data_IF_664926600186
#
_entry.id   IF_664926600186
#
_cell.length_a   1.000
_cell.length_b   1.000
_cell.length_c   1.000
_cell.angle_alpha   90.00
_cell.angle_beta   90.00
_cell.angle_gamma   90.00
#
_symmetry.space_group_name_H-M   'P 1'
#
loop_
_entity.id
_entity.type
_entity.pdbx_description
1 polymer ?
#
# COMPACT_ATOMS: atom_id res chain seq x y z
N UNK A 1 49.24 -38.36 -21.75
CA UNK A 1 48.79 -37.03 -21.51
C UNK A 1 47.98 -36.37 -21.20
N UNK A 2 47.69 -36.19 -19.80
CA UNK A 2 46.11 -35.68 -19.91
C UNK A 2 45.96 -34.20 -21.00
N UNK A 3 44.93 -34.36 -21.28
CA UNK A 3 43.67 -33.48 -22.41
C UNK A 3 44.28 -31.89 -21.49
N UNK A 4 44.52 -30.85 -21.91
CA UNK A 4 44.30 -29.60 -21.79
C UNK A 4 42.88 -28.81 -20.93
N UNK A 5 42.10 -29.60 -21.28
CA UNK A 5 40.30 -29.42 -21.30
C UNK A 5 40.37 -30.46 -19.30
N UNK A 6 41.20 -31.65 -19.71
CA UNK A 6 41.00 -32.41 -18.17
C UNK A 6 41.92 -31.44 -17.40
N UNK A 7 43.00 -30.96 -17.29
CA UNK A 7 43.95 -30.22 -16.85
C UNK A 7 42.94 -29.05 -16.33
N UNK A 8 42.68 -28.53 -17.05
CA UNK A 8 41.58 -26.77 -16.36
C UNK A 8 40.55 -27.55 -15.63
N UNK A 9 39.50 -28.65 -15.89
CA UNK A 9 38.54 -28.95 -14.81
C UNK A 9 39.16 -29.45 -13.54
N UNK A 10 40.11 -30.33 -13.77
CA UNK A 10 40.62 -30.62 -12.62
C UNK A 10 41.18 -29.47 -11.36
N UNK A 11 42.26 -28.85 -12.45
CA UNK A 11 42.62 -27.50 -11.32
C UNK A 11 40.76 -26.54 -11.21
N UNK A 12 39.82 -26.82 -11.45
CA UNK A 12 38.37 -26.20 -10.72
C UNK A 12 37.93 -26.28 -9.41
N UNK A 13 38.21 -28.11 -10.06
CA UNK A 13 37.45 -28.82 -9.13
C UNK A 13 38.55 -29.01 -7.61
N UNK A 14 40.01 -28.68 -7.49
CA UNK A 14 40.71 -28.59 -6.70
C UNK A 14 40.64 -27.00 -6.07
N UNK A 15 40.60 -26.17 -6.94
CA UNK A 15 39.98 -24.43 -6.10
C UNK A 15 38.28 -24.77 -4.89
N UNK A 16 37.52 -25.44 -6.01
CA UNK A 16 36.81 -25.62 -5.56
C UNK A 16 36.23 -26.08 -4.61
N UNK A 17 37.13 -27.58 -4.04
CA UNK A 17 37.06 -28.44 -2.75
C UNK A 17 38.56 -27.74 -2.35
N UNK A 18 39.24 -27.01 -2.15
CA UNK A 18 40.20 -26.10 -0.99
C UNK A 18 39.02 -25.34 -0.51
N UNK A 19 38.04 -24.68 -1.31
CA UNK A 19 37.20 -23.21 -1.39
C UNK A 19 36.54 -23.64 0.17
N UNK A 20 35.70 -24.76 0.11
CA UNK A 20 35.17 -25.54 0.90
C UNK A 20 35.13 -26.13 1.99
N UNK A 21 36.59 -26.64 2.17
CA UNK A 21 37.61 -27.66 2.60
C UNK A 21 37.97 -25.93 4.33
N UNK A 22 38.68 -25.20 3.64
CA UNK A 22 38.88 -23.86 4.11
C UNK A 22 37.71 -22.96 5.02
N UNK A 23 36.29 -23.07 4.59
CA UNK A 23 35.31 -22.65 4.89
C UNK A 23 34.35 -23.31 6.19
N UNK A 24 34.89 -24.77 6.11
CA UNK A 24 34.86 -25.45 7.06
C UNK A 24 36.33 -25.92 8.46
N UNK A 25 37.28 -25.71 8.08
CA UNK A 25 38.24 -25.37 9.13
C UNK A 25 38.14 -24.04 9.64
N UNK A 26 38.09 -22.91 9.17
CA UNK A 26 37.63 -21.57 10.02
C UNK A 26 36.20 -21.03 9.43
N UNK A 27 35.02 -21.32 9.94
CA UNK A 27 33.32 -20.77 9.76
C UNK A 27 33.21 -19.57 9.79
N UNK A 28 33.86 -18.70 10.94
CA UNK A 28 33.61 -17.61 11.61
C UNK A 28 34.93 -16.65 10.92
N UNK A 29 35.39 -17.13 10.29
CA UNK A 29 36.88 -15.90 9.12
C UNK A 29 35.80 -15.93 7.80
N UNK A 30 35.01 -17.22 7.56
CA UNK A 30 34.69 -16.97 6.28
C UNK A 30 33.05 -16.16 6.25
N UNK A 31 32.57 -16.57 7.19
CA UNK A 31 31.09 -15.40 7.35
C UNK A 31 31.80 -14.10 7.60
N UNK A 32 33.21 -14.23 8.52
CA UNK A 32 33.65 -12.40 8.76
C UNK A 32 33.72 -12.13 6.74
N UNK A 33 34.50 -12.67 6.33
CA UNK A 33 34.86 -12.37 4.56
C UNK A 33 33.63 -12.17 3.62
N UNK A 34 32.62 -12.40 4.30
CA UNK A 34 31.81 -12.93 3.55
C UNK A 34 30.36 -11.67 3.86
N UNK A 35 30.49 -10.72 5.20
CA UNK A 35 29.54 -9.69 5.38
C UNK A 35 28.50 -10.68 6.17
N UNK A 36 28.50 -12.13 6.48
CA UNK A 36 27.00 -12.69 6.41
C UNK A 36 27.35 -12.56 8.34
N UNK A 37 26.16 -12.63 8.81
CA UNK A 37 25.74 -12.71 10.48
C UNK A 37 25.82 -14.21 11.15
N UNK A 38 25.67 -14.29 12.11
CA UNK A 38 26.61 -15.51 12.81
C UNK A 38 25.23 -16.43 12.74
N UNK A 39 23.74 -15.95 12.57
CA UNK A 39 22.57 -17.17 12.09
C UNK A 39 22.84 -17.89 10.78
N UNK A 40 23.65 -17.38 10.06
CA UNK A 40 24.01 -17.89 8.90
C UNK A 40 25.24 -19.20 8.90
N UNK A 41 25.40 -19.80 9.93
CA UNK A 41 26.34 -20.45 9.97
C UNK A 41 26.29 -21.87 9.41
N UNK A 42 25.63 -22.34 10.29
CA UNK A 42 24.82 -23.96 9.52
C UNK A 42 24.16 -23.38 7.95
N UNK A 43 24.14 -22.36 7.06
CA UNK A 43 23.95 -22.53 5.30
C UNK A 43 25.78 -22.49 5.01
N UNK A 44 26.01 -21.77 5.44
CA UNK A 44 28.09 -21.65 5.39
C UNK A 44 28.24 -23.42 5.30
N UNK A 45 28.19 -23.85 6.24
CA UNK A 45 28.55 -25.30 6.66
C UNK A 45 27.70 -26.07 5.22
N UNK A 46 26.64 -26.40 5.19
CA UNK A 46 25.74 -26.41 3.85
C UNK A 46 26.42 -26.83 2.89
N UNK A 47 26.50 -25.23 2.53
CA UNK A 47 26.90 -24.89 1.30
C UNK A 47 28.86 -25.06 0.96
N UNK A 48 29.41 -25.00 1.75
CA UNK A 48 31.03 -25.66 2.04
C UNK A 48 30.76 -27.03 1.79
N UNK A 49 30.38 -28.12 1.94
CA UNK A 49 29.92 -29.39 2.11
C UNK A 49 29.18 -29.87 0.34
N UNK A 50 28.38 -29.17 0.17
CA UNK A 50 28.01 -28.93 -1.25
C UNK A 50 29.39 -28.40 -2.30
N UNK A 51 30.21 -27.46 -2.21
CA UNK A 51 31.36 -26.76 -2.68
C UNK A 51 31.94 -28.16 -3.06
N UNK A 52 33.08 -28.52 -1.87
CA UNK A 52 33.33 -29.74 -1.43
C UNK A 52 33.21 -31.09 -2.47
N UNK A 53 31.75 -31.37 -2.61
CA UNK A 53 31.09 -32.39 -3.08
C UNK A 53 31.36 -32.03 -4.88
N UNK A 54 30.92 -30.78 -5.25
CA UNK A 54 31.32 -30.15 -6.06
C UNK A 54 32.63 -30.45 -7.16
N UNK A 55 33.60 -29.91 -5.76
CA UNK A 55 35.36 -29.94 -6.06
C UNK A 55 35.56 -31.73 -6.70
N UNK A 56 35.00 -32.81 -5.93
CA UNK A 56 34.97 -34.00 -6.09
C UNK A 56 34.32 -34.75 -7.46
N UNK A 57 33.21 -33.90 -8.02
CA UNK A 57 32.91 -34.32 -8.71
C UNK A 57 33.48 -33.98 -9.68
N UNK A 58 34.13 -32.46 -9.98
CA UNK A 58 35.17 -31.89 -11.33
C UNK A 58 36.17 -32.87 -11.08
N UNK A 59 37.07 -32.87 -10.23
CA UNK A 59 37.91 -34.12 -9.95
C UNK A 59 38.27 -35.15 -11.00
N UNK A 60 36.86 -35.98 -10.96
CA UNK A 60 36.59 -36.93 -11.06
C UNK A 60 36.02 -37.02 -12.50
N UNK A 61 35.36 -36.43 -13.03
CA UNK A 61 35.30 -35.61 -14.66
C UNK A 61 36.41 -35.56 -15.36
N UNK A 62 37.27 -34.95 -14.96
CA UNK A 62 38.78 -34.77 -15.66
C UNK A 62 39.18 -36.11 -15.26
N UNK A 63 39.40 -36.70 -14.34
CA UNK A 63 40.00 -38.05 -14.41
C UNK A 63 39.17 -38.91 -15.30
N UNK A 64 37.90 -39.05 -15.87
CA UNK A 64 37.35 -40.06 -16.62
C UNK A 64 37.11 -38.87 -18.21
N UNK A 65 37.62 -37.93 -18.63
CA UNK A 65 37.84 -37.26 -19.54
C UNK A 65 36.03 -36.88 -20.07
N UNK A 66 35.31 -37.08 -19.08
CA UNK A 66 34.16 -36.37 -19.80
C UNK A 66 33.76 -35.67 -20.45
N UNK A 67 33.85 -35.61 -21.56
CA UNK A 67 33.43 -34.34 -22.45
C UNK A 67 32.07 -33.99 -22.60
N UNK A 68 31.21 -34.46 -21.84
CA UNK A 68 29.38 -33.91 -21.89
C UNK A 68 29.41 -33.49 -20.83
N UNK A 69 29.97 -33.33 -19.51
CA UNK A 69 30.66 -33.10 -17.82
C UNK A 69 31.24 -31.51 -18.37
N UNK A 70 32.26 -31.30 -19.02
CA UNK A 70 33.12 -30.15 -19.35
C UNK A 70 32.16 -29.27 -20.43
N UNK A 71 31.33 -29.30 -21.31
CA UNK A 71 30.27 -28.87 -22.02
C UNK A 71 29.19 -27.92 -20.88
N UNK A 72 29.01 -28.82 -20.30
CA UNK A 72 28.36 -28.62 -18.85
C UNK A 72 28.66 -27.34 -17.85
N UNK A 73 29.78 -27.67 -17.56
CA UNK A 73 30.83 -26.67 -16.98
C UNK A 73 30.92 -25.29 -17.07
N UNK A 74 31.40 -25.05 -18.72
CA UNK A 74 31.71 -24.04 -19.62
C UNK A 74 30.55 -22.89 -19.30
N UNK A 75 29.22 -23.80 -19.55
CA UNK A 75 28.24 -23.24 -19.46
C UNK A 75 27.94 -22.46 -17.86
N UNK A 76 28.24 -23.41 -16.64
CA UNK A 76 28.16 -23.01 -15.52
C UNK A 76 29.04 -22.08 -15.05
N UNK A 77 30.01 -22.08 -15.66
CA UNK A 77 31.33 -20.78 -15.64
C UNK A 77 31.25 -19.51 -16.16
N UNK A 78 30.72 -19.31 -17.05
CA UNK A 78 29.40 -18.03 -17.73
C UNK A 78 28.45 -17.65 -17.06
N UNK A 79 27.30 -18.44 -16.44
CA UNK A 79 26.82 -17.94 -15.30
C UNK A 79 27.26 -17.33 -14.18
N UNK A 80 28.35 -18.00 -13.59
CA UNK A 80 28.97 -17.63 -12.13
C UNK A 80 29.91 -16.98 -12.28
N UNK A 81 30.37 -16.21 -13.82
CA UNK A 81 31.05 -15.05 -13.73
C UNK A 81 30.38 -14.13 -14.13
N UNK A 82 29.14 -14.13 -14.82
CA UNK A 82 28.05 -13.10 -14.79
C UNK A 82 27.55 -12.80 -13.50
N UNK A 83 26.85 -13.58 -12.51
CA UNK A 83 26.56 -13.11 -11.22
C UNK A 83 28.02 -12.80 -10.28
N UNK A 84 29.19 -13.44 -10.43
CA UNK A 84 30.06 -12.69 -9.60
C UNK A 84 30.47 -11.11 -10.16
N UNK A 85 31.03 -10.91 -11.60
CA UNK A 85 30.63 -9.68 -12.23
C UNK A 85 29.45 -8.45 -11.86
N UNK A 86 28.52 -9.32 -11.39
CA UNK A 86 26.97 -8.48 -10.97
C UNK A 86 27.46 -8.09 -8.99
N UNK A 87 28.28 -8.60 -8.83
CA UNK A 87 28.14 -8.47 -7.21
C UNK A 87 27.56 -8.75 -6.30
N UNK A 88 26.84 -8.30 -4.93
CA UNK A 88 25.61 -8.15 -4.18
C UNK A 88 25.03 -7.52 -4.34
N UNK A 89 24.89 -7.42 -5.72
CA UNK A 89 23.68 -6.39 -6.55
C UNK A 89 22.43 -7.28 -6.78
N UNK A 90 22.27 -8.53 -6.57
CA UNK A 90 21.22 -8.87 -6.23
C UNK A 90 20.31 -8.40 -5.06
N UNK A 91 20.94 -8.27 -3.90
CA UNK A 91 20.21 -7.29 -2.94
C UNK A 91 19.76 -5.76 -3.25
N UNK A 92 20.72 -5.30 -4.14
CA UNK A 92 20.15 -3.84 -4.69
C UNK A 92 18.97 -4.05 -5.82
N UNK A 93 19.26 -5.08 -6.45
CA UNK A 93 17.98 -5.73 -7.24
C UNK A 93 16.65 -5.75 -6.70
N UNK A 94 16.84 -6.51 -5.24
CA UNK A 94 15.09 -6.90 -4.54
C UNK A 94 15.47 -5.21 -3.57
N UNK A 95 16.00 -4.94 -3.35
CA UNK A 95 15.55 -3.48 -2.97
C UNK A 95 15.07 -2.31 -4.17
N UNK A 96 15.42 -2.55 -5.19
CA UNK A 96 15.11 -1.94 -6.66
C UNK A 96 13.78 -1.96 -7.09
N UNK A 97 13.46 -3.45 -6.81
CA UNK A 97 11.87 -4.31 -7.02
C UNK A 97 11.24 -3.87 -5.91
N UNK A 98 11.37 -3.87 -4.66
CA UNK A 98 10.89 -4.04 -3.88
C UNK A 98 10.67 -2.46 -3.53
N UNK A 99 11.59 -1.34 -3.75
CA UNK A 99 11.50 0.02 -3.36
C UNK A 99 11.48 0.90 -4.61
N UNK A 100 11.78 0.27 -5.71
CA UNK A 100 11.82 1.15 -6.85
C UNK A 100 10.45 2.30 -7.27
N UNK A 101 10.56 3.31 -6.74
CA UNK A 101 9.00 3.79 -7.33
C UNK A 101 8.76 3.32 -8.92
N UNK A 102 7.61 2.88 -8.71
CA UNK A 102 6.51 2.95 -10.07
C UNK A 102 7.25 4.79 -11.15
N UNK A 103 7.56 4.68 -12.10
CA UNK A 103 7.65 5.72 -12.69
C UNK A 103 6.03 6.19 -12.53
N UNK A 104 5.82 7.85 -12.24
CA UNK A 104 4.51 7.83 -12.11
C UNK A 104 3.84 8.10 -13.58
N UNK A 105 2.70 7.47 -13.76
CA UNK A 105 2.00 6.88 -14.59
C UNK A 105 1.50 8.35 -15.22
N UNK A 106 0.95 8.69 -16.31
CA UNK A 106 -0.28 9.56 -16.81
C UNK A 106 -1.62 9.34 -16.99
N UNK A 107 -2.29 9.80 -16.42
CA UNK A 107 -3.89 9.59 -16.78
C UNK A 107 -3.90 8.49 -18.49
N UNK A 108 -3.38 9.50 -19.14
CA UNK A 108 -3.65 9.37 -20.55
C UNK A 108 -2.90 7.34 -20.91
N UNK A 109 -1.88 7.29 -19.74
CA UNK A 109 -1.12 5.84 -20.16
C UNK A 109 -1.79 4.67 -18.86
N UNK A 110 -2.74 5.27 -18.32
CA UNK A 110 -3.26 4.53 -17.00
C UNK A 110 -4.80 4.22 -17.44
N UNK A 111 -5.38 4.74 -18.13
CA UNK A 111 -6.52 4.50 -18.33
C UNK A 111 -7.54 3.11 -18.91
N UNK A 112 -6.47 2.24 -19.03
CA UNK A 112 -6.69 1.12 -20.15
C UNK A 112 -6.77 0.53 -18.44
N UNK A 113 -8.16 -0.67 -18.67
CA UNK A 113 -8.05 -2.06 -17.39
C UNK A 113 -8.92 -1.46 -16.45
N UNK A 114 -8.76 -0.09 -15.94
CA UNK A 114 -9.57 0.73 -15.50
C UNK A 114 -10.87 0.34 -14.88
N UNK A 115 -11.32 -0.34 -13.93
CA UNK A 115 -12.86 -0.39 -13.32
C UNK A 115 -13.32 0.05 -12.36
N UNK A 116 -14.55 0.62 -12.99
CA UNK A 116 -15.36 1.75 -11.24
C UNK A 116 -15.51 0.48 -10.42
N UNK A 117 -15.18 0.88 -9.33
CA UNK A 117 -15.95 0.02 -8.04
C UNK A 117 -17.23 0.01 -8.38
N UNK A 118 -17.64 -1.41 -8.44
CA UNK A 118 -19.32 -2.00 -8.40
C UNK A 118 -19.04 -2.45 -7.28
N UNK A 119 -18.24 -2.72 -6.17
CA UNK A 119 -18.64 -3.60 -5.13
C UNK A 119 -19.67 -2.67 -4.25
N UNK A 120 -21.01 -3.48 -3.60
CA UNK A 120 -22.00 -3.06 -2.87
C UNK A 120 -21.24 -2.55 -1.48
N UNK A 121 -20.91 -1.22 -0.93
CA UNK A 121 -20.36 -1.18 -0.06
C UNK A 121 -21.63 -1.17 1.28
N UNK A 122 -21.24 -2.31 2.02
CA UNK A 122 -22.36 -2.72 3.53
C UNK A 122 -23.26 -1.74 3.83
N UNK A 123 -24.20 -1.70 4.50
CA UNK A 123 -24.83 -1.11 4.95
C UNK A 123 -25.12 0.63 4.62
N UNK A 124 -24.41 0.70 3.35
CA UNK A 124 -25.28 1.74 3.14
C UNK A 124 -26.35 1.65 2.68
N UNK A 125 -27.24 2.52 3.15
CA UNK A 125 -28.80 2.31 3.59
C UNK A 125 -29.47 2.97 2.15
N UNK A 126 -29.05 3.25 1.09
CA UNK A 126 -29.38 4.37 0.64
C UNK A 126 -28.98 3.61 -0.69
N UNK A 127 -29.27 3.12 -2.07
CA UNK A 127 -29.33 2.70 -3.27
C UNK A 127 -28.35 3.56 -4.34
N UNK A 128 -27.31 4.33 -3.51
CA UNK A 128 -26.46 5.46 -3.81
C UNK A 128 -25.49 4.41 -4.36
N UNK A 129 -25.06 4.23 -5.45
CA UNK A 129 -23.73 3.64 -6.62
C UNK A 129 -22.52 4.73 -6.32
N UNK A 130 -21.55 4.44 -5.47
CA UNK A 130 -20.35 5.35 -6.31
C UNK A 130 -20.27 5.76 -7.26
N UNK A 131 -19.55 7.24 -7.53
CA UNK A 131 -19.41 7.32 -9.09
C UNK A 131 -17.99 8.31 -8.97
N UNK A 132 -16.55 7.34 -9.09
CA UNK A 132 -15.32 8.54 -9.54
C UNK A 132 -14.54 7.72 -8.69
N UNK A 133 -14.73 6.73 -8.51
CA UNK A 133 -13.65 5.93 -8.58
C UNK A 133 -13.01 4.42 -8.83
N UNK A 134 -11.74 5.03 -9.95
CA UNK A 134 -11.77 3.81 -10.90
C UNK A 134 -10.45 3.27 -10.75
N UNK A 135 -10.21 2.26 -10.30
CA UNK A 135 -9.12 1.44 -9.75
C UNK A 135 -8.63 0.42 -10.87
N UNK A 136 -7.19 0.48 -10.60
CA UNK A 136 -6.30 -0.61 -11.50
C UNK A 136 -6.49 -1.99 -10.83
N UNK A 137 -6.69 -3.05 -11.47
CA UNK A 137 -6.12 -4.06 -10.63
C UNK A 137 -4.69 -4.21 -10.05
N UNK A 138 -4.59 -4.64 -9.38
CA UNK A 138 -3.49 -4.69 -8.37
C UNK A 138 -2.24 -5.30 -8.91
N UNK A 139 -1.09 -4.73 -9.66
CA UNK A 139 -0.50 -5.43 -10.08
C UNK A 139 1.01 -5.91 -8.69
N UNK A 140 1.25 -7.48 -8.63
CA UNK A 140 2.14 -7.99 -7.37
C UNK A 140 3.43 -8.22 -8.19
N UNK A 141 4.18 -6.97 -7.82
CA UNK A 141 5.79 -6.85 -8.21
C UNK A 141 6.42 -8.15 -7.83
N UNK A 142 5.98 -8.66 -6.68
CA UNK A 142 6.86 -9.13 -6.56
C UNK A 142 6.75 -10.92 -6.89
N UNK A 143 6.08 -11.38 -7.90
CA UNK A 143 5.07 -12.48 -8.44
C UNK A 143 6.29 -13.11 -9.19
N UNK A 144 6.81 -11.97 -10.25
CA UNK A 144 8.27 -12.27 -10.83
C UNK A 144 9.30 -12.72 -9.83
N UNK A 145 9.51 -12.21 -9.17
CA UNK A 145 10.52 -12.51 -8.14
C UNK A 145 10.61 -14.36 -7.09
N UNK A 146 8.81 -14.53 -7.15
CA UNK A 146 8.32 -15.86 -6.80
C UNK A 146 8.57 -16.68 -7.67
N UNK A 147 8.84 -16.57 -8.64
CA UNK A 147 8.46 -17.38 -9.49
C UNK A 147 10.22 -18.04 -10.49
N UNK A 148 11.33 -17.11 -9.59
CA UNK A 148 12.51 -17.62 -10.12
C UNK A 148 13.16 -18.89 -9.85
N UNK A 149 13.11 -19.38 -8.57
CA UNK A 149 13.54 -20.93 -7.92
C UNK A 149 12.88 -20.88 -6.72
N UNK A 150 12.71 -22.54 -6.15
CA UNK A 150 12.18 -23.24 -4.91
C UNK A 150 13.35 -22.34 -3.80
N UNK A 151 14.36 -22.37 -4.03
CA UNK A 151 15.14 -22.01 -2.89
C UNK A 151 14.87 -20.55 -2.62
N UNK A 152 14.76 -19.51 -3.83
CA UNK A 152 14.84 -18.08 -3.95
C UNK A 152 13.06 -17.59 -3.36
N UNK A 153 11.99 -18.22 -3.86
CA UNK A 153 10.77 -18.53 -3.17
C UNK A 153 10.39 -18.35 -1.41
N UNK A 154 11.46 -19.66 -1.18
CA UNK A 154 11.58 -19.41 0.61
C UNK A 154 12.23 -18.49 1.24
N UNK A 155 13.25 -18.13 0.50
CA UNK A 155 13.98 -17.08 0.93
C UNK A 155 12.93 -15.34 1.04
N UNK A 156 12.73 -14.99 -0.33
CA UNK A 156 11.54 -14.40 -0.84
C UNK A 156 10.42 -14.44 0.43
N UNK A 157 9.61 -15.74 0.28
CA UNK A 157 8.38 -15.40 1.68
C UNK A 157 9.21 -15.29 3.05
N UNK A 158 10.42 -16.05 3.81
CA UNK A 158 10.55 -15.23 4.67
C UNK A 158 10.77 -14.01 5.31
N UNK A 159 11.21 -13.59 3.93
CA UNK A 159 11.66 -11.92 4.02
C UNK A 159 10.45 -11.07 3.87
N UNK A 160 8.97 -11.56 3.53
CA UNK A 160 7.49 -11.01 3.37
C UNK A 160 6.50 -11.44 4.49
N UNK A 161 7.22 -12.80 5.22
CA UNK A 161 6.50 -12.40 6.68
C UNK A 161 7.16 -11.73 7.86
N UNK A 162 8.33 -11.20 7.49
CA UNK A 162 9.42 -10.12 8.19
C UNK A 162 8.66 -8.61 8.22
N UNK A 163 8.47 -8.21 7.01
CA UNK A 163 8.22 -7.08 6.74
C UNK A 163 6.59 -6.68 7.10
N UNK A 164 6.48 -5.07 7.88
CA UNK A 164 5.35 -4.69 8.05
C UNK A 164 4.36 -4.53 7.16
N UNK A 165 2.92 -4.47 7.52
CA UNK A 165 1.50 -4.75 6.84
C UNK A 165 1.75 -2.95 6.72
N UNK A 166 2.32 -2.69 5.61
CA UNK A 166 2.41 -1.59 5.31
C UNK A 166 2.40 -1.20 3.48
N UNK A 167 1.42 -0.58 2.91
CA UNK A 167 1.39 -0.35 1.70
C UNK A 167 0.95 1.22 1.27
N UNK A 168 1.16 1.46 0.20
CA UNK A 168 1.07 2.62 -0.68
C UNK A 168 0.44 2.37 -2.00
N UNK A 169 -0.53 3.93 -2.10
CA UNK A 169 -1.11 3.82 -3.30
C UNK A 169 -1.21 5.14 -3.55
N UNK A 170 -0.37 5.01 -5.01
CA UNK A 170 -0.85 6.45 -5.69
C UNK A 170 -2.25 6.66 -6.57
N UNK A 171 -2.68 7.99 -5.97
CA UNK A 171 -3.65 8.21 -6.68
C UNK A 171 -3.65 9.16 -7.66
N UNK A 172 -4.18 9.46 -8.35
CA UNK A 172 -4.55 10.51 -10.00
C UNK A 172 -5.99 11.01 -9.19
N UNK A 173 -5.93 11.79 -8.82
CA UNK A 173 -7.22 13.01 -8.71
C UNK A 173 -6.82 13.64 -10.25
N UNK A 174 -8.40 13.00 -11.21
CA UNK A 174 -8.13 13.97 -12.34
C UNK A 174 -9.20 14.29 -12.28
N UNK A 175 -9.71 16.24 -12.73
CA UNK A 175 -10.68 16.92 -12.16
C UNK A 175 -11.34 16.39 -13.39
N UNK A 176 -13.05 16.28 -12.93
CA UNK A 176 -14.00 16.02 -13.18
C UNK A 176 -14.56 14.66 -13.48
N UNK A 177 -13.23 13.71 -13.65
CA UNK A 177 -12.91 12.04 -14.41
C UNK A 177 -12.38 11.18 -13.04
N UNK A 178 -12.40 11.79 -11.72
CA UNK A 178 -12.59 10.71 -10.70
C UNK A 178 -10.92 10.42 -9.95
N UNK A 179 -11.01 9.79 -8.94
CA UNK A 179 -9.98 9.71 -8.49
C UNK A 179 -9.47 7.90 -8.85
N UNK A 180 -8.10 7.69 -9.42
CA UNK A 180 -7.84 6.30 -9.83
C UNK A 180 -6.46 5.99 -8.94
N UNK A 181 -7.12 5.18 -8.20
CA UNK A 181 -6.41 4.82 -7.29
C UNK A 181 -5.51 3.55 -8.18
N UNK A 182 -3.72 3.66 -7.53
CA UNK A 182 -3.10 2.48 -8.03
C UNK A 182 -2.29 1.80 -6.98
N UNK A 183 -2.59 1.01 -6.46
CA UNK A 183 -1.91 -0.03 -5.39
C UNK A 183 -0.61 -0.59 -6.23
N UNK A 184 0.65 -0.16 -4.63
CA UNK A 184 1.71 -1.13 -4.93
C UNK A 184 1.92 -1.56 -3.76
N UNK A 185 1.68 -3.22 -3.98
CA UNK A 185 1.06 -4.23 -3.07
C UNK A 185 2.74 -4.96 -3.02
N UNK A 186 3.68 -4.89 -2.72
CA UNK A 186 4.85 -5.90 -1.99
C UNK A 186 4.30 -7.26 -2.07
N UNK A 187 3.48 -7.70 -0.84
CA UNK A 187 3.31 -8.78 -0.77
C UNK A 187 1.41 -8.85 -0.36
N UNK A 188 0.76 -9.57 0.16
CA UNK A 188 -0.61 -9.31 0.25
C UNK A 188 -0.55 -8.98 2.13
N UNK A 189 -1.97 -8.85 2.52
CA UNK A 189 -1.94 -8.64 3.82
C UNK A 189 -2.08 -9.99 4.56
N UNK A 190 -0.84 -9.97 5.74
CA UNK A 190 -1.05 -11.18 5.99
C UNK A 190 -1.82 -11.64 7.58
N UNK A 191 -2.46 -10.32 8.16
CA UNK A 191 -3.12 -10.32 8.76
C UNK A 191 -4.56 -9.32 8.78
N UNK A 192 -5.25 -8.56 9.39
CA UNK A 192 -6.64 -7.84 8.92
C UNK A 192 -6.01 -6.65 9.69
N UNK A 193 -4.84 -6.16 10.29
CA UNK A 193 -4.47 -4.99 10.72
C UNK A 193 -3.24 -4.86 9.94
N UNK A 194 -3.59 -3.41 9.68
CA UNK A 194 -2.58 -2.42 8.68
C UNK A 194 -1.74 -1.80 9.58
N UNK A 195 -0.69 -1.72 9.87
CA UNK A 195 -0.10 -0.64 10.62
C UNK A 195 0.11 0.85 10.30
N UNK A 196 0.05 0.88 8.66
CA UNK A 196 0.13 1.96 7.72
C UNK A 196 0.01 2.06 6.69
N UNK A 197 -1.00 3.12 6.27
CA UNK A 197 -1.27 3.37 4.56
C UNK A 197 -0.68 4.53 4.32
N UNK A 198 0.07 5.12 3.41
CA UNK A 198 0.66 5.75 2.50
C UNK A 198 0.10 6.00 1.08
N UNK A 199 -0.70 7.31 1.29
CA UNK A 199 -1.39 7.44 -0.23
C UNK A 199 -0.56 9.34 -1.09
N UNK A 200 -0.28 8.81 -1.98
CA UNK A 200 0.17 10.04 -2.73
C UNK A 200 -0.93 10.66 -3.58
N UNK A 201 -1.36 11.20 -3.71
CA UNK A 201 -2.39 12.51 -4.77
C UNK A 201 -1.86 13.33 -5.50
N UNK A 202 -1.76 13.56 -6.85
CA UNK A 202 -1.65 13.49 -8.03
C UNK A 202 -2.36 14.26 -8.71
N UNK A 203 -2.68 15.68 -8.74
CA UNK A 203 -3.15 16.41 -9.79
C UNK A 203 -3.30 16.34 -10.78
N UNK A 204 -4.55 16.37 -11.72
CA UNK A 204 -3.91 16.35 -13.12
C UNK A 204 -5.35 17.33 -13.68
N UNK A 205 -5.30 17.82 -14.81
CA UNK A 205 -6.48 18.30 -16.00
C UNK A 205 -6.53 17.21 -16.66
N UNK A 206 -7.71 17.04 -17.27
CA UNK A 206 -8.24 16.16 -18.25
C UNK A 206 -7.75 16.38 -19.35
N UNK A 207 -6.99 15.27 -19.97
CA UNK A 207 -6.59 15.41 -21.46
C UNK A 207 -7.64 15.20 -22.54
N UNK A 208 -7.30 15.45 -23.73
CA UNK A 208 -8.36 15.00 -24.81
C UNK A 208 -8.79 13.60 -25.27
N UNK A 209 -7.41 12.60 -25.02
CA UNK A 209 -7.62 11.18 -25.46
C UNK A 209 -8.27 10.11 -24.02
N UNK A 210 -8.95 11.04 -23.06
CA UNK A 210 -9.41 10.03 -22.00
C UNK A 210 -10.87 9.52 -22.63
N UNK A 211 -11.04 8.53 -22.33
CA UNK A 211 -12.30 7.58 -22.15
C UNK A 211 -13.32 8.80 -21.98
N UNK A 212 -14.14 8.65 -22.66
CA UNK A 212 -15.75 9.38 -22.01
C UNK A 212 -16.52 8.68 -21.21
N UNK A 213 -16.29 7.19 -20.96
CA UNK A 213 -16.67 6.78 -19.71
C UNK A 213 -16.27 7.06 -18.26
N UNK A 214 -15.09 8.21 -18.20
CA UNK A 214 -14.87 8.37 -16.60
C UNK A 214 -15.56 9.92 -16.84
N UNK A 215 -15.85 10.60 -18.26
CA UNK A 215 -16.20 11.70 -17.90
C UNK A 215 -17.18 12.27 -17.26
N UNK A 216 -17.65 13.09 -15.53
CA UNK A 216 -18.25 13.99 -15.29
C UNK A 216 -18.16 12.78 -14.11
N UNK A 217 -17.50 11.62 -14.01
CA UNK A 217 -17.62 10.79 -12.86
C UNK A 217 -17.41 11.09 -11.23
N UNK A 218 -16.65 12.50 -10.96
CA UNK A 218 -16.85 13.05 -10.35
C UNK A 218 -17.01 14.85 -10.76
N UNK A 219 -18.05 15.34 -9.20
CA UNK A 219 -18.72 16.40 -9.29
C UNK A 219 -18.43 16.64 -8.27
N UNK A 220 -17.94 18.25 -7.78
CA UNK A 220 -17.96 19.35 -6.96
C UNK A 220 -19.60 20.01 -6.52
N UNK A 221 -20.71 19.66 -7.50
CA UNK A 221 -22.18 20.17 -6.98
C UNK A 221 -22.34 19.41 -5.93
N UNK A 222 -23.41 20.23 -5.54
CA UNK A 222 -24.08 19.93 -4.30
C UNK A 222 -25.31 19.06 -4.89
N UNK A 223 -26.39 18.22 -4.46
CA UNK A 223 -27.49 18.13 -4.36
C UNK A 223 -28.77 18.27 -3.86
N UNK A 224 -29.73 17.88 -3.83
CA UNK A 224 -30.84 18.28 -2.63
C UNK A 224 -31.15 18.13 -1.59
N UNK A 225 -29.76 18.00 -0.91
CA UNK A 225 -29.27 18.05 0.47
C UNK A 225 -28.35 17.14 1.29
N UNK A 226 -27.79 16.44 0.68
CA UNK A 226 -26.54 15.23 0.90
C UNK A 226 -25.47 15.83 0.12
N UNK A 227 -24.17 14.92 0.54
CA UNK A 227 -22.75 15.64 0.37
C UNK A 227 -22.46 15.60 -1.26
N UNK A 228 -21.81 16.12 -2.32
CA UNK A 228 -21.37 16.34 -3.29
C UNK A 228 -20.61 15.01 -3.82
N UNK A 229 -20.88 14.63 -4.74
CA UNK A 229 -20.13 13.27 -5.39
C UNK A 229 -18.96 12.80 -4.89
N UNK A 230 -18.35 14.05 -4.97
CA UNK A 230 -16.18 14.05 -4.75
C UNK A 230 -16.09 13.53 -3.19
N UNK A 231 -17.19 14.10 -2.53
CA UNK A 231 -17.08 13.55 -0.89
C UNK A 231 -17.40 12.21 -0.89
N UNK A 232 -18.09 11.81 -1.31
CA UNK A 232 -18.60 10.45 -1.65
C UNK A 232 -17.52 9.44 -2.03
N UNK A 233 -16.87 9.68 -3.13
CA UNK A 233 -16.02 9.00 -3.94
C UNK A 233 -14.77 9.12 -3.01
N UNK A 234 -14.59 10.19 -2.21
CA UNK A 234 -13.40 10.30 -1.18
C UNK A 234 -13.75 9.19 0.26
N UNK A 235 -15.20 8.99 0.56
CA UNK A 235 -15.61 8.00 1.48
C UNK A 235 -15.64 6.52 0.68
N UNK A 236 -16.00 6.80 -0.34
CA UNK A 236 -15.57 4.79 -0.67
C UNK A 236 -14.23 4.74 -0.69
N UNK A 237 -12.91 5.53 -1.00
CA UNK A 237 -11.59 5.23 -1.08
C UNK A 237 -11.28 4.39 0.31
N UNK A 238 -11.95 5.27 1.33
CA UNK A 238 -11.86 4.92 3.00
C UNK A 238 -12.56 3.89 3.05
N UNK A 239 -13.45 3.35 2.77
CA UNK A 239 -14.63 2.28 3.27
C UNK A 239 -14.23 0.97 2.61
N UNK A 240 -13.78 1.32 0.94
CA UNK A 240 -13.32 0.01 0.33
C UNK A 240 -12.04 -0.17 0.77
N UNK A 241 -11.14 0.22 1.41
CA UNK A 241 -9.82 -0.44 2.13
C UNK A 241 -10.17 -0.62 3.29
N UNK A 242 -11.03 -0.43 3.76
CA UNK A 242 -11.57 -1.28 5.13
C UNK A 242 -12.16 -2.19 4.96
N UNK A 243 -13.55 -2.26 3.89
CA UNK A 243 -14.04 -3.66 3.69
C UNK A 243 -13.08 -4.68 2.74
N UNK A 244 -12.26 -4.24 1.83
CA UNK A 244 -11.13 -4.75 0.69
C UNK A 244 -9.88 -5.15 1.08
N UNK A 245 -9.66 -3.95 1.92
CA UNK A 245 -8.18 -4.28 2.00
C UNK A 245 -7.29 -3.19 0.66
N UNK A 246 -6.01 -3.39 0.54
CA UNK A 246 -5.24 -2.48 -0.28
C UNK A 246 -5.67 -3.85 -1.72
N UNK A 247 -5.93 -2.52 -2.72
CA UNK A 247 -5.70 -3.35 -3.71
C UNK A 247 -6.90 -4.63 -4.05
N UNK A 248 -8.30 -4.63 -3.29
CA UNK A 248 -9.05 -5.75 -3.43
C UNK A 248 -8.18 -6.57 -2.85
N UNK A 249 -7.06 -7.15 -2.44
CA UNK A 249 -6.08 -8.24 -2.70
C UNK A 249 -6.59 -8.86 -0.88
N UNK A 250 -7.42 -8.48 -0.77
CA UNK A 250 -8.05 -8.99 1.05
C UNK A 250 -8.49 -9.74 0.86
N UNK A 251 -8.50 -10.11 2.65
CA UNK A 251 -9.12 -11.81 3.34
C UNK A 251 -10.23 -12.04 3.02
N UNK A 252 -10.59 -13.23 2.21
CA UNK A 252 -11.79 -13.53 2.18
C UNK A 252 -13.41 -13.97 3.31
N UNK A 253 -12.91 -12.93 4.76
CA UNK A 253 -13.31 -14.01 5.83
C UNK A 253 -14.55 -12.63 6.13
N UNK A 254 -15.10 -12.01 5.39
CA UNK A 254 -15.83 -10.74 5.37
C UNK A 254 -16.21 -10.10 6.49
N UNK A 255 -14.50 -9.90 7.51
CA UNK A 255 -14.19 -9.04 8.28
C UNK A 255 -13.56 -7.65 8.12
N UNK A 256 -13.95 -6.34 8.08
CA UNK A 256 -13.34 -5.04 7.87
C UNK A 256 -11.43 -5.18 8.57
N UNK A 257 -10.51 -4.76 7.43
CA UNK A 257 -9.64 -4.67 7.88
C UNK A 257 -9.45 -2.98 8.99
N UNK A 258 -8.39 -3.31 9.74
CA UNK A 258 -7.76 -1.75 11.17
C UNK A 258 -7.00 -1.94 10.92
N UNK A 259 -6.79 -0.31 10.19
CA UNK A 259 -6.28 0.40 10.22
C UNK A 259 -5.27 1.07 11.04
N UNK A 260 -4.12 1.64 11.73
CA UNK A 260 -3.33 2.57 12.47
C UNK A 260 -3.03 3.64 11.98
N UNK A 261 -2.77 3.82 10.94
CA UNK A 261 -2.24 5.47 10.73
C UNK A 261 -2.52 5.55 9.11
N UNK A 262 -3.17 6.12 8.57
CA UNK A 262 -3.26 7.01 7.43
C UNK A 262 -2.40 8.02 7.01
N UNK A 263 -1.73 8.32 6.36
CA UNK A 263 -0.77 9.35 5.62
C UNK A 263 -1.40 9.70 3.88
N UNK A 264 -1.85 10.80 4.14
CA UNK A 264 -2.49 11.65 2.36
C UNK A 264 -1.65 12.54 2.66
N UNK A 265 -0.52 12.25 1.10
CA UNK A 265 0.02 13.47 0.73
C UNK A 265 -0.11 14.21 -0.74
N UNK A 266 -0.51 14.91 -0.70
CA UNK A 266 -0.81 15.74 -2.14
C UNK A 266 0.37 16.47 -2.31
N UNK A 267 0.52 16.08 -3.86
CA UNK A 267 1.96 16.81 -4.17
C UNK A 267 1.14 17.81 -5.29
N UNK A 268 2.00 19.22 -5.46
CA UNK A 268 1.61 20.13 -6.24
C UNK A 268 1.74 19.51 -7.97
N UNK A 269 0.89 19.31 -8.56
CA UNK A 269 0.50 19.56 -10.14
C UNK A 269 1.67 19.36 -11.01
N UNK A 270 2.48 18.27 -11.66
CA UNK A 270 3.52 18.50 -12.54
C UNK A 270 3.36 18.09 -13.93
N UNK A 271 1.87 18.29 -14.56
CA UNK A 271 1.44 18.49 -16.30
C UNK A 271 1.64 19.45 -16.36
N UNK A 272 2.33 20.38 -16.03
CA UNK A 272 2.39 21.86 -16.54
C UNK A 272 1.31 22.88 -16.72
N UNK A 273 0.25 22.24 -16.38
CA UNK A 273 -0.95 23.17 -16.19
C UNK A 273 -1.46 24.35 -15.14
N UNK A 274 -1.93 25.27 -15.17
CA UNK A 274 -2.64 26.09 -14.41
C UNK A 274 -3.24 25.65 -13.08
N UNK A 275 -4.05 24.57 -13.02
CA UNK A 275 -4.84 24.36 -12.25
C UNK A 275 -5.40 25.38 -11.01
N UNK A 276 -6.19 26.41 -11.54
CA UNK A 276 -6.77 26.97 -11.32
C UNK A 276 -7.91 26.80 -9.87
N UNK A 277 -8.94 25.66 -10.54
CA UNK A 277 -9.72 25.50 -9.82
C UNK A 277 -9.93 23.71 -9.57
N UNK A 278 -10.73 23.12 -8.40
CA UNK A 278 -10.11 21.49 -8.38
C UNK A 278 -11.64 21.04 -9.48
N UNK A 279 -12.28 21.49 -10.10
CA UNK A 279 -13.26 21.46 -11.05
C UNK A 279 -13.17 22.44 -12.79
N UNK A 280 -13.03 21.16 -13.54
CA UNK A 280 -13.13 22.41 -15.00
C UNK A 280 -14.57 22.91 -15.80
N UNK A 281 -15.44 22.74 -14.86
CA UNK A 281 -16.99 23.69 -14.82
C UNK A 281 -16.96 24.86 -14.60
N UNK A 282 -17.21 25.88 -15.18
CA UNK A 282 -17.83 27.15 -14.82
C UNK A 282 -18.64 27.64 -14.18
N UNK A 283 -19.38 26.85 -14.18
CA UNK A 283 -20.65 26.41 -13.39
C UNK A 283 -20.69 25.82 -12.11
N UNK A 284 -19.64 25.22 -11.70
CA UNK A 284 -19.80 24.71 -10.48
C UNK A 284 -19.13 25.37 -9.06
N UNK A 285 -19.85 25.69 -8.55
CA UNK A 285 -20.08 26.56 -7.11
C UNK A 285 -20.00 25.27 -6.06
N UNK A 286 -18.99 24.68 -5.64
CA UNK A 286 -19.12 24.14 -4.36
C UNK A 286 -19.77 24.67 -3.12
N UNK A 287 -20.27 23.63 -2.71
CA UNK A 287 -21.05 23.98 -1.60
C UNK A 287 -19.93 24.34 -0.06
N UNK A 288 -18.97 23.19 0.09
CA UNK A 288 -18.05 23.42 0.48
C UNK A 288 -17.28 24.62 0.76
N UNK A 289 -16.65 25.28 -0.66
CA UNK A 289 -15.61 26.81 -0.22
C UNK A 289 -16.95 27.47 0.12
N UNK A 290 -18.26 27.74 0.39
CA UNK A 290 -18.91 28.53 1.27
C UNK A 290 -18.80 28.47 2.58
N UNK A 291 -19.08 26.82 3.34
CA UNK A 291 -18.60 26.64 4.65
C UNK A 291 -17.82 26.48 5.09
N UNK A 292 -16.34 26.72 4.24
CA UNK A 292 -15.16 26.64 4.35
C UNK A 292 -14.51 28.29 4.90
N UNK A 293 -15.81 28.91 3.73
CA UNK A 293 -15.62 30.37 4.36
C UNK A 293 -14.05 31.08 3.15
N UNK A 294 -14.07 29.75 2.31
CA UNK A 294 -13.00 30.04 1.41
C UNK A 294 -13.59 31.19 0.45
N UNK A 295 -12.88 32.10 -0.06
CA UNK A 295 -13.34 33.03 -1.26
C UNK A 295 -12.67 32.67 -2.50
N UNK A 296 -13.69 32.88 -3.97
CA UNK A 296 -13.01 32.30 -4.81
C UNK A 296 -11.88 32.64 -5.43
N UNK A 297 -11.72 33.95 -4.79
CA UNK A 297 -10.75 35.03 -5.56
C UNK A 297 -9.44 35.09 -4.69
N UNK A 298 -9.51 34.60 -3.83
CA UNK A 298 -8.27 33.93 -3.11
C UNK A 298 -7.95 32.61 -3.36
N UNK A 299 -6.10 32.70 -4.32
CA UNK A 299 -5.54 31.96 -5.09
C UNK A 299 -4.81 30.85 -3.83
N UNK A 300 -5.56 30.07 -3.18
CA UNK A 300 -4.97 28.40 -2.59
C UNK A 300 -4.11 27.67 -3.59
N UNK A 301 -3.41 27.43 -3.46
CA UNK A 301 -2.43 26.78 -4.56
C UNK A 301 -3.16 25.51 -4.62
N UNK A 302 -3.26 24.73 -5.90
CA UNK A 302 -4.10 23.46 -5.96
C UNK A 302 -4.51 22.13 -4.68
N UNK A 303 -2.74 22.09 -4.57
CA UNK A 303 -2.73 20.81 -3.31
C UNK A 303 -3.44 21.10 -1.92
N UNK A 304 -3.27 22.66 -1.68
CA UNK A 304 -4.10 23.18 -0.44
C UNK A 304 -5.35 22.79 -0.55
N UNK A 305 -5.86 23.34 -1.68
CA UNK A 305 -7.75 23.49 -2.05
C UNK A 305 -7.78 22.18 -1.90
N UNK A 306 -7.36 20.72 -2.54
CA UNK A 306 -7.97 19.65 -2.38
C UNK A 306 -7.68 19.08 -0.44
N UNK A 307 -6.48 19.61 -0.05
CA UNK A 307 -6.30 19.12 1.39
C UNK A 307 -7.67 19.48 2.58
N UNK A 308 -7.75 20.81 1.71
CA UNK A 308 -9.19 21.60 2.92
C UNK A 308 -10.04 21.21 2.38
N UNK A 309 -10.76 20.55 1.63
CA UNK A 309 -11.96 19.65 0.79
C UNK A 309 -11.94 18.67 1.53
N UNK A 310 -10.77 17.83 1.40
CA UNK A 310 -11.05 16.51 1.89
C UNK A 310 -10.84 16.79 3.37
N UNK A 311 -10.14 17.55 4.08
CA UNK A 311 -10.20 17.53 5.41
C UNK A 311 -11.79 18.11 6.07
N UNK A 312 -12.13 19.49 5.57
CA UNK A 312 -13.44 19.30 5.42
C UNK A 312 -14.81 18.75 5.62
N UNK A 313 -14.81 17.70 4.77
CA UNK A 313 -15.24 16.61 4.36
C UNK A 313 -15.24 15.23 5.79
N UNK A 314 -13.85 15.25 6.34
CA UNK A 314 -13.46 14.43 7.16
C UNK A 314 -14.31 15.21 8.32
N UNK A 315 -14.14 16.07 8.83
CA UNK A 315 -14.86 16.90 9.45
C UNK A 315 -16.33 16.79 9.76
N UNK A 316 -17.35 16.76 8.48
CA UNK A 316 -18.68 16.54 8.93
C UNK A 316 -18.76 15.01 9.17
N UNK A 317 -18.11 14.05 8.27
CA UNK A 317 -18.27 12.91 8.50
C UNK A 317 -18.07 12.25 10.27
N UNK A 318 -16.86 12.89 10.51
CA UNK A 318 -16.58 12.59 12.01
C UNK A 318 -17.66 13.75 13.13
N UNK A 319 -18.07 14.53 12.90
CA UNK A 319 -19.03 15.01 13.81
C UNK A 319 -20.41 14.47 14.39
N UNK A 320 -19.89 13.09 13.68
CA UNK A 320 -21.11 12.04 14.06
C UNK A 320 -22.70 12.43 14.58
N UNK A 321 -23.48 13.35 13.94
CA UNK A 321 -24.55 13.74 13.93
C UNK A 321 -25.84 12.65 13.57
N UNK A 322 -26.69 12.58 13.65
CA UNK A 322 -27.65 11.50 13.78
C UNK A 322 -28.00 11.27 12.24
N UNK A 323 -27.50 12.00 10.56
CA UNK A 323 -27.61 11.61 9.47
C UNK A 323 -26.97 11.02 9.19
N UNK A 324 -24.97 11.16 9.14
CA UNK A 324 -23.78 11.01 8.84
C UNK A 324 -23.20 10.02 9.99
N UNK A 325 -23.73 9.65 11.16
CA UNK A 325 -23.20 8.25 12.14
C UNK A 325 -23.32 7.23 11.40
N UNK A 326 -24.50 6.54 10.69
CA UNK A 326 -24.03 5.36 10.34
C UNK A 326 -22.64 5.07 9.34
N UNK A 327 -21.95 6.69 8.79
CA UNK A 327 -21.17 6.43 7.94
C UNK A 327 -20.14 6.25 8.77
N UNK A 328 -19.85 7.64 9.64
CA UNK A 328 -19.09 7.79 10.85
C UNK A 328 -18.64 6.19 11.59
N UNK A 329 -19.16 5.69 11.71
CA UNK A 329 -19.17 4.37 12.79
C UNK A 329 -18.08 3.35 11.99
N UNK A 330 -18.35 2.94 11.11
CA UNK A 330 -17.18 2.04 9.91
C UNK A 330 -15.47 2.71 10.24
N UNK A 331 -15.71 3.84 9.53
CA UNK A 331 -14.18 4.59 10.12
C UNK A 331 -13.60 4.76 11.26
N UNK A 332 -14.62 4.60 12.77
CA UNK A 332 -14.12 5.06 13.65
C UNK A 332 -13.91 3.56 14.21
N UNK A 333 -14.91 2.76 13.85
CA UNK A 333 -13.70 1.28 14.29
C UNK A 333 -12.71 0.78 13.41
N UNK A 334 -12.70 1.24 12.40
CA UNK A 334 -11.84 0.65 11.72
C UNK A 334 -10.54 1.92 11.70
N UNK A 335 -10.53 2.73 11.63
CA UNK A 335 -9.17 3.79 12.34
C UNK A 335 -8.79 3.91 13.62
N UNK A 336 -7.64 3.32 13.49
CA UNK A 336 -7.48 3.26 15.01
C UNK A 336 -6.33 4.90 15.60
N UNK A 337 -5.48 5.35 14.89
CA UNK A 337 -5.36 6.14 15.27
C UNK A 337 -5.29 7.77 15.02
N UNK A 338 -4.79 7.88 13.36
CA UNK A 338 -4.95 9.04 12.55
C UNK A 338 -5.00 9.32 11.38
N UNK A 339 -5.33 10.47 10.49
CA UNK A 339 -4.84 10.57 9.43
C UNK A 339 -4.19 11.85 9.19
N UNK A 340 -3.19 11.38 8.75
CA UNK A 340 -1.89 12.70 7.98
C UNK A 340 -2.04 12.92 7.23
N UNK A 341 -2.22 14.81 6.87
CA UNK A 341 -2.50 15.20 5.72
C UNK A 341 -1.01 16.09 5.42
N UNK A 342 -0.50 15.52 4.52
CA UNK A 342 0.88 16.18 4.23
C UNK A 342 0.85 17.34 2.83
N UNK A 343 1.12 17.98 2.29
CA UNK A 343 1.75 18.99 1.27
C UNK A 343 3.01 19.10 0.63
N UNK A 344 3.17 18.66 -0.62
CA UNK A 344 4.64 17.89 -1.00
C UNK A 344 5.60 17.43 0.16
N UNK A 345 4.97 16.37 1.09
CA UNK A 345 5.82 15.79 1.70
C UNK A 345 5.80 16.50 3.38
N UNK A 346 5.37 17.75 3.60
CA UNK A 346 5.27 18.49 4.68
C UNK A 346 4.12 18.54 5.33
N UNK A 347 4.35 17.82 6.92
CA UNK A 347 3.14 17.77 7.51
C UNK A 347 2.33 19.44 7.48
N UNK A 348 0.85 19.09 7.53
CA UNK A 348 0.31 19.92 6.89
C UNK A 348 -0.90 19.94 7.91
N UNK A 349 -1.75 18.53 8.29
CA UNK A 349 -2.50 18.88 9.53
C UNK A 349 -3.17 17.33 9.83
N UNK A 350 -2.79 17.23 11.14
CA UNK A 350 -3.06 15.54 11.71
C UNK A 350 -4.32 15.69 12.53
N UNK A 351 -5.22 14.66 11.86
CA UNK A 351 -6.07 14.24 12.15
C UNK A 351 -6.81 12.85 13.31
N UNK A 352 -6.43 13.36 14.45
CA UNK A 352 -6.55 12.39 15.41
C UNK A 352 -7.77 11.40 15.74
N UNK A 353 -8.27 10.53 16.03
CA UNK A 353 -9.60 9.87 15.78
C UNK A 353 -10.60 9.99 17.06
N UNK A 354 -9.26 9.68 18.30
CA UNK A 354 -9.80 10.13 19.76
C UNK A 354 -10.67 11.02 20.14
N UNK A 355 -9.78 12.72 19.02
CA UNK A 355 -10.08 13.41 19.23
C UNK A 355 -11.50 14.11 18.78
N UNK A 356 -11.89 13.52 17.97
CA UNK A 356 -13.19 13.39 17.25
C UNK A 356 -14.33 12.51 18.23
N UNK A 357 -13.50 11.84 18.65
CA UNK A 357 -14.81 10.79 19.37
C UNK A 357 -15.13 11.97 20.82
N UNK A 358 -14.32 12.15 21.18
CA UNK A 358 -14.06 13.32 22.78
C UNK A 358 -15.41 14.74 22.38
N UNK A 359 -14.65 15.52 20.96
CA UNK A 359 -15.94 16.12 20.56
C UNK A 359 -17.43 15.57 20.47
N UNK A 360 -17.63 14.40 20.24
CA UNK A 360 -18.90 14.05 19.76
C UNK A 360 -19.58 13.60 21.14
N UNK A 361 -19.18 13.75 22.00
CA UNK A 361 -19.72 13.28 23.61
C UNK A 361 -20.35 14.36 23.91
N UNK A 362 -21.63 14.31 24.22
CA UNK A 362 -22.99 15.58 24.41
C UNK A 362 -22.42 16.05 26.06
N UNK A 363 -21.44 16.31 26.31
CA UNK A 363 -21.11 16.85 27.45
C UNK A 363 -20.47 18.24 26.91
N UNK A 364 -20.21 18.16 25.34
CA UNK A 364 -19.14 19.41 24.67
C UNK A 364 -20.23 20.20 23.73
N UNK A 365 -21.62 19.69 24.07
CA UNK A 365 -22.61 20.17 23.08
C UNK A 365 -23.09 21.53 24.03
N UNK A 366 -23.97 22.67 23.51
CA UNK A 366 -24.39 23.68 24.08
C UNK A 366 -25.57 23.64 24.79
N UNK A 367 -25.83 23.84 25.88
CA UNK A 367 -26.77 23.95 26.94
C UNK A 367 -28.10 23.82 27.04
N UNK A 368 -28.65 24.66 25.99
CA UNK A 368 -30.16 24.16 24.96
C UNK A 368 -30.79 23.05 24.10
N UNK A 369 -29.30 22.30 23.87
CA UNK A 369 -29.03 21.12 22.56
C UNK A 369 -29.60 19.91 23.65
N UNK A 370 -29.01 20.24 25.02
CA UNK A 370 -29.01 18.95 26.01
C UNK A 370 -30.49 18.53 26.47
N UNK A 371 -30.90 19.72 26.72
CA UNK A 371 -32.37 20.08 27.72
C UNK A 371 -33.48 19.15 26.51
N UNK A 372 -33.75 19.96 25.29
CA UNK A 372 -34.46 19.82 24.47
C UNK A 372 -34.73 18.71 23.81
N UNK A 373 -33.72 17.09 23.99
CA UNK A 373 -33.07 16.15 22.86
C UNK A 373 -33.09 15.14 24.28
N UNK A 374 -33.15 14.74 25.06
CA UNK A 374 -32.77 13.61 26.27
C UNK A 374 -32.69 12.26 25.11
N UNK A 375 -33.69 12.46 24.21
CA UNK A 375 -33.40 10.58 23.84
C UNK A 375 -32.15 10.61 22.75
N UNK A 376 -31.95 11.86 21.79
CA UNK A 376 -30.99 12.20 21.19
C UNK A 376 -29.74 11.68 21.84
N UNK A 377 -29.21 12.35 22.99
CA UNK A 377 -28.06 12.49 23.70
C UNK A 377 -28.07 11.25 24.51
N UNK A 378 -29.16 10.07 24.87
CA UNK A 378 -29.52 8.87 25.51
C UNK A 378 -28.33 7.90 24.26
N UNK A 379 -29.41 7.84 23.31
CA UNK A 379 -28.90 7.60 22.00
C UNK A 379 -27.17 7.62 21.48
N UNK A 380 -26.45 8.80 21.46
CA UNK A 380 -25.47 9.37 21.05
C UNK A 380 -24.55 8.57 22.42
N UNK A 381 -25.16 9.00 23.75
CA UNK A 381 -23.90 8.34 24.26
C UNK A 381 -23.97 6.74 24.40
N UNK A 382 -24.97 5.97 24.23
CA UNK A 382 -24.93 4.99 24.26
C UNK A 382 -24.00 4.31 22.50
N UNK A 383 -24.25 4.86 21.76
CA UNK A 383 -23.03 4.92 20.24
C UNK A 383 -21.60 4.81 20.60
N UNK A 384 -21.28 6.05 21.43
CA UNK A 384 -19.90 5.72 21.92
C UNK A 384 -19.43 5.02 22.47
N UNK A 385 -20.47 4.79 23.66
CA UNK A 385 -19.86 3.57 24.62
C UNK A 385 -19.72 2.26 23.64
N UNK A 386 -20.25 1.92 22.82
CA UNK A 386 -20.39 0.69 21.81
C UNK A 386 -18.89 0.61 20.76
N UNK A 387 -18.75 1.89 20.39
CA UNK A 387 -17.65 2.47 19.37
C UNK A 387 -16.27 2.42 20.58
N UNK A 388 -16.23 3.11 21.51
CA UNK A 388 -14.83 2.58 22.23
C UNK A 388 -14.70 1.59 22.91
N UNK A 389 -15.74 0.83 22.98
CA UNK A 389 -15.82 -0.89 23.79
C UNK A 389 -15.40 -1.81 22.91
N UNK A 390 -15.64 -1.16 21.32
CA UNK A 390 -15.36 -1.92 20.31
C UNK A 390 -13.87 -1.77 19.91
N UNK A 391 -13.39 -0.54 19.74
CA UNK A 391 -12.33 -0.48 19.28
C UNK A 391 -11.00 -0.45 20.17
N UNK A 392 -11.48 -1.13 21.83
CA UNK A 392 -10.20 -1.48 22.87
C UNK A 392 -10.47 -3.06 22.73
N UNK A 393 -11.31 -3.47 22.34
CA UNK A 393 -11.21 -4.76 21.90
C UNK A 393 -10.59 -4.98 20.78
N UNK A 394 -10.76 -4.14 19.57
CA UNK A 394 -9.58 -4.03 18.65
C UNK A 394 -8.35 -3.91 18.50
N UNK A 395 -7.88 -2.95 19.95
CA UNK A 395 -6.65 -2.76 20.16
C UNK A 395 -5.83 -3.53 20.57
N UNK A 396 -6.83 -4.74 21.72
CA UNK A 396 -6.52 -5.72 22.33
C UNK A 396 -6.20 -6.81 21.58
N UNK A 397 -6.26 -6.87 19.97
CA UNK A 397 -6.45 -8.09 19.13
C UNK A 397 -7.40 -9.12 19.39
N UNK A 398 -8.83 -8.37 19.70
CA UNK A 398 -9.82 -9.60 19.70
C UNK A 398 -11.15 -9.04 18.47
N UNK A 399 -11.77 -10.15 18.23
CA UNK A 399 -12.99 -10.18 17.64
C UNK A 399 -14.34 -9.09 18.30
N UNK A 400 -14.66 -8.38 17.53
CA UNK A 400 -15.66 -7.56 17.14
C UNK A 400 -16.62 -8.40 16.70
N UNK A 401 -17.30 -9.19 17.64
CA UNK A 401 -19.05 -9.65 17.31
C UNK A 401 -19.94 -9.40 18.20
N UNK A 402 -19.67 -8.35 18.72
CA UNK A 402 -20.88 -8.07 19.25
C UNK A 402 -22.16 -7.44 18.41
N UNK A 403 -23.23 -8.01 18.66
CA UNK A 403 -24.82 -7.56 17.98
C UNK A 403 -24.83 -6.24 18.48
N UNK A 404 -24.94 -5.16 17.01
CA UNK A 404 -25.27 -4.04 17.27
C UNK A 404 -26.84 -3.72 17.79
N UNK A 405 -26.74 -2.89 19.21
CA UNK A 405 -27.77 -2.74 20.10
C UNK A 405 -29.12 -1.67 18.88
N UNK A 406 -30.19 -2.65 19.00
CA UNK A 406 -31.19 -2.70 18.05
C UNK A 406 -31.68 -0.63 18.03
#
# INVERSE_FOLDING_TARGET
MPSITAVTIFIFGLSAFNHGVSNLISPRKALAAKQLQDSALPALNGFSVAIIGIGIYYMLAAYQENRGFFALTLARFISARIFWLQGPAWRAIFELVLRAPVTPSTPSESQHGRAQLRHCLRDVRWGWKPRGVWQLAPMNKSLSLLLVSRQFYVEVQDIFRRLPNSYHVDIMFVKNYGFWPTWDIIKPPTSRYIDKITSTIRIFEPTDDLDDRFKDSLSFRGGDGGPESAAWALYELLVSLIQHGPGYVGHPNNQGFVINEIEVNIVSPTDGAAHTRLACRDNENPRWLRLCGIEYGDEPVPEKRLADYMTHFLDIVFEADSDVRPYSQELYEHILESITFQLNGQEWEKRRIDEYLEKCHPSTWPHDYRNGWCRKTLRTRQWLRMIHRRREKVRKGLEVHDKQPK
#
